data_IF_309025542825
#
_entry.id   IF_309025542825
#
_cell.length_a   1.000
_cell.length_b   1.000
_cell.length_c   1.000
_cell.angle_alpha   90.00
_cell.angle_beta   90.00
_cell.angle_gamma   90.00
#
_symmetry.space_group_name_H-M   'P 1'
#
loop_
_entity.id
_entity.type
_entity.pdbx_description
1 polymer ?
#
# COMPACT_ATOMS: atom_id res chain seq x y z
N UNK A 1 38.74 -27.86 -4.12
CA UNK A 1 37.96 -26.65 -3.44
C UNK A 1 37.56 -25.60 -4.91
N UNK A 2 37.65 -25.53 -5.86
CA UNK A 2 36.74 -24.87 -6.72
C UNK A 2 35.52 -24.70 -7.33
N UNK A 3 35.20 -26.17 -6.49
CA UNK A 3 33.77 -26.21 -6.95
C UNK A 3 32.65 -25.18 -5.69
N UNK A 4 33.60 -24.87 -4.60
CA UNK A 4 32.83 -24.16 -4.11
C UNK A 4 32.89 -22.64 -4.35
N UNK A 5 33.27 -22.03 -5.26
CA UNK A 5 33.85 -20.81 -5.51
C UNK A 5 32.73 -20.40 -6.93
N UNK A 6 32.45 -21.28 -7.85
CA UNK A 6 31.83 -21.77 -8.83
C UNK A 6 30.19 -21.14 -8.15
N UNK A 7 29.96 -21.91 -7.27
CA UNK A 7 28.41 -22.13 -6.63
C UNK A 7 28.33 -20.66 -5.91
N UNK A 8 29.23 -19.97 -5.29
CA UNK A 8 29.38 -18.60 -4.78
C UNK A 8 29.19 -17.53 -5.50
N UNK A 9 30.33 -17.64 -6.43
CA UNK A 9 29.79 -16.52 -7.56
C UNK A 9 28.73 -16.84 -8.63
N UNK A 10 28.25 -17.86 -9.00
CA UNK A 10 26.53 -17.77 -9.61
C UNK A 10 25.44 -17.76 -8.67
N UNK A 11 25.72 -17.74 -7.04
CA UNK A 11 25.04 -17.07 -5.96
C UNK A 11 24.89 -15.86 -6.01
N UNK A 12 25.89 -15.38 -6.50
CA UNK A 12 26.39 -13.62 -5.99
C UNK A 12 25.79 -12.97 -6.88
N UNK A 13 25.85 -13.85 -8.58
CA UNK A 13 25.59 -13.19 -9.60
C UNK A 13 23.83 -13.78 -9.49
N UNK A 14 23.72 -14.39 -9.03
CA UNK A 14 21.91 -14.68 -8.93
C UNK A 14 20.98 -13.45 -8.14
N UNK A 15 22.14 -13.17 -7.20
CA UNK A 15 21.67 -11.92 -5.77
C UNK A 15 21.74 -10.58 -6.53
N UNK A 16 22.53 -10.78 -7.77
CA UNK A 16 22.71 -9.38 -8.47
C UNK A 16 21.66 -9.37 -9.40
N UNK A 17 20.73 -8.70 -8.70
CA UNK A 17 19.37 -8.24 -9.54
C UNK A 17 18.15 -9.18 -10.08
N UNK A 18 17.61 -10.08 -8.98
CA UNK A 18 16.65 -10.08 -9.22
C UNK A 18 15.14 -9.12 -9.62
N UNK A 19 15.05 -9.14 -10.92
CA UNK A 19 14.58 -7.86 -11.14
C UNK A 19 13.31 -7.56 -10.26
N UNK A 20 13.31 -6.45 -9.72
CA UNK A 20 12.00 -6.19 -8.76
C UNK A 20 10.73 -6.31 -9.51
N UNK A 21 9.63 -6.69 -8.89
CA UNK A 21 8.66 -7.42 -9.30
C UNK A 21 7.35 -6.52 -8.73
N UNK A 22 7.90 -6.06 -8.22
CA UNK A 22 7.12 -4.73 -6.96
C UNK A 22 6.10 -3.89 -8.17
N UNK A 23 6.70 -3.04 -9.07
CA UNK A 23 7.29 -1.91 -9.68
C UNK A 23 5.77 -2.24 -10.72
N UNK A 24 6.28 -3.67 -11.46
CA UNK A 24 5.71 -4.07 -12.71
C UNK A 24 4.34 -4.68 -12.39
N UNK A 25 4.25 -4.68 -11.06
CA UNK A 25 2.82 -5.17 -10.55
C UNK A 25 2.25 -4.12 -10.24
N UNK A 26 2.46 -2.89 -9.87
CA UNK A 26 2.14 -1.57 -9.08
C UNK A 26 1.23 -1.10 -10.53
N UNK A 27 2.46 -1.02 -11.78
CA UNK A 27 1.81 -0.67 -13.02
C UNK A 27 0.67 -1.60 -13.65
N UNK A 28 0.86 -2.67 -13.48
CA UNK A 28 -0.13 -3.27 -14.14
C UNK A 28 -1.69 -3.17 -13.62
N UNK A 29 -1.54 -3.23 -12.02
CA UNK A 29 -2.73 -3.38 -11.43
C UNK A 29 -3.33 -1.40 -11.61
N UNK A 30 -2.48 -0.98 -11.93
CA UNK A 30 -2.92 0.58 -11.61
C UNK A 30 -3.88 1.05 -13.00
N UNK A 31 -3.12 0.32 -14.22
CA UNK A 31 -3.30 0.38 -15.57
C UNK A 31 -4.45 -0.31 -16.06
N UNK A 32 -4.42 -1.72 -15.71
CA UNK A 32 -5.03 -2.91 -16.38
C UNK A 32 -6.02 -3.50 -14.90
N UNK A 33 -5.70 -3.07 -13.46
CA UNK A 33 -6.68 -3.98 -12.70
C UNK A 33 -7.39 -3.06 -12.59
N UNK A 34 -7.41 -1.54 -11.95
CA UNK A 34 -8.46 -0.74 -11.65
C UNK A 34 -9.46 -0.78 -12.82
N UNK A 35 -9.31 -1.06 -13.88
CA UNK A 35 -10.47 -1.68 -14.89
C UNK A 35 -11.83 -2.48 -14.49
N UNK A 36 -11.32 -3.45 -13.91
CA UNK A 36 -11.90 -4.28 -13.00
C UNK A 36 -12.65 -4.10 -12.52
N UNK A 37 -12.31 -2.82 -11.65
CA UNK A 37 -13.25 -2.33 -10.16
C UNK A 37 -14.36 -1.29 -10.97
N UNK A 38 -15.65 -1.59 -9.94
CA UNK A 38 -16.69 -1.16 -10.51
C UNK A 38 -16.63 0.60 -9.84
N UNK A 39 -17.44 0.96 -10.81
CA UNK A 39 -17.51 2.38 -10.65
C UNK A 39 -18.56 2.82 -9.62
N UNK A 40 -18.07 3.03 -8.53
CA UNK A 40 -19.05 3.24 -7.53
C UNK A 40 -18.44 3.91 -6.73
N UNK A 41 -19.62 5.42 -6.34
CA UNK A 41 -19.46 6.33 -5.28
C UNK A 41 -19.78 5.98 -4.08
N UNK A 42 -18.29 6.45 -3.12
CA UNK A 42 -18.79 5.72 -2.14
C UNK A 42 -19.11 6.85 -0.81
N UNK A 43 -19.73 6.49 0.54
CA UNK A 43 -21.03 7.07 1.21
C UNK A 43 -20.04 7.10 2.77
N UNK A 44 -20.17 8.35 3.54
CA UNK A 44 -19.96 8.44 4.67
C UNK A 44 -18.61 9.40 4.21
N UNK A 45 -17.88 9.15 5.38
CA UNK A 45 -16.39 9.96 5.38
C UNK A 45 -15.96 9.95 4.23
N UNK A 46 -15.68 9.17 3.29
CA UNK A 46 -15.11 8.78 1.93
C UNK A 46 -15.72 9.35 1.06
N UNK A 47 -16.85 10.24 1.33
CA UNK A 47 -17.74 11.31 0.36
C UNK A 47 -17.23 11.93 -0.84
N UNK A 48 -18.15 11.30 -2.09
CA UNK A 48 -17.91 11.80 -3.46
C UNK A 48 -16.36 11.01 -3.81
N UNK A 49 -15.96 10.39 -3.72
CA UNK A 49 -14.24 9.45 -4.03
C UNK A 49 -15.30 8.52 -4.64
N UNK A 50 -14.48 7.49 -5.95
CA UNK A 50 -15.02 6.40 -6.44
C UNK A 50 -14.28 5.65 -5.74
N UNK A 51 -15.21 4.24 -5.10
CA UNK A 51 -14.03 3.36 -5.07
C UNK A 51 -12.54 2.72 -6.02
N UNK A 52 -13.18 2.64 -7.31
CA UNK A 52 -11.34 3.20 -8.25
C UNK A 52 -10.14 4.15 -7.52
N UNK A 53 -10.73 5.32 -7.48
CA UNK A 53 -9.77 6.21 -6.92
C UNK A 53 -9.25 6.20 -5.24
N UNK A 54 -10.16 5.96 -4.35
CA UNK A 54 -9.77 4.93 -3.19
C UNK A 54 -8.85 4.36 -3.00
N UNK A 55 -9.32 2.87 -3.83
CA UNK A 55 -8.31 1.95 -4.31
C UNK A 55 -6.70 2.55 -4.82
N UNK A 56 -6.49 3.28 -5.79
CA UNK A 56 -5.70 3.51 -6.32
C UNK A 56 -4.63 4.61 -5.03
N UNK A 57 -5.01 5.44 -4.70
CA UNK A 57 -4.57 6.02 -3.24
C UNK A 57 -4.31 4.93 -2.15
N UNK A 58 -5.07 4.57 -2.02
CA UNK A 58 -4.68 2.95 -0.96
C UNK A 58 -3.60 2.37 -1.59
N UNK A 59 -3.31 1.85 -2.71
CA UNK A 59 -2.28 1.49 -3.36
C UNK A 59 -1.15 2.29 -3.26
N UNK A 60 -1.06 3.41 -3.65
CA UNK A 60 0.24 4.38 -3.70
C UNK A 60 0.65 4.62 -2.69
N UNK A 61 -0.14 4.84 -1.53
CA UNK A 61 0.25 4.88 -0.04
C UNK A 61 1.07 3.91 0.43
N UNK A 62 0.68 2.83 -0.06
CA UNK A 62 1.07 1.23 0.53
C UNK A 62 2.30 0.62 0.12
N UNK A 63 2.54 1.23 -1.29
CA UNK A 63 3.32 1.58 -1.71
C UNK A 63 5.09 1.89 -1.79
N UNK A 64 4.49 3.27 -1.35
CA UNK A 64 5.47 4.45 -0.98
C UNK A 64 5.86 4.48 0.71
N UNK A 65 4.83 3.92 1.53
CA UNK A 65 5.21 3.32 3.15
C UNK A 65 6.14 2.27 3.32
N UNK A 66 5.77 1.69 2.39
CA UNK A 66 6.55 0.15 1.97
C UNK A 66 7.94 -0.05 2.06
N UNK A 67 8.13 1.48 0.85
CA UNK A 67 9.90 1.60 0.60
C UNK A 67 10.12 2.58 2.38
N UNK A 68 9.09 3.61 2.43
CA UNK A 68 10.00 4.00 3.86
C UNK A 68 10.45 2.97 5.04
N UNK A 69 9.70 1.87 4.94
CA UNK A 69 9.67 0.58 5.73
C UNK A 69 10.85 -0.39 5.68
N UNK A 70 11.26 0.07 4.06
CA UNK A 70 12.04 -1.31 3.88
C UNK A 70 11.43 -2.60 3.27
N UNK A 71 10.57 -2.46 3.29
CA UNK A 71 9.67 -3.89 2.86
C UNK A 71 10.48 -4.54 2.01
N UNK A 72 10.25 -5.93 1.49
CA UNK A 72 11.13 -6.66 0.67
C UNK A 72 10.31 -6.74 -0.65
N UNK A 73 10.20 -7.10 -1.66
CA UNK A 73 9.95 -7.30 -2.82
C UNK A 73 8.24 -7.95 -3.10
N UNK A 74 8.68 -9.14 -2.44
CA UNK A 74 7.51 -10.63 -2.52
C UNK A 74 6.79 -10.08 -1.04
N UNK A 75 6.55 -9.04 -0.45
CA UNK A 75 5.74 -8.84 1.17
C UNK A 75 5.44 -7.48 0.33
N UNK A 76 6.25 -6.67 -0.65
CA UNK A 76 5.52 -5.71 -1.01
C UNK A 76 4.38 -5.98 -1.87
N UNK A 77 4.86 -6.87 -3.33
CA UNK A 77 3.23 -7.38 -4.10
C UNK A 77 2.25 -7.52 -2.98
N UNK A 78 2.37 -8.78 -2.30
CA UNK A 78 1.40 -9.13 -1.24
C UNK A 78 0.49 -7.96 -0.84
N UNK A 79 1.21 -6.65 -0.45
CA UNK A 79 0.82 -5.68 0.18
C UNK A 79 -0.16 -4.47 -0.63
N UNK A 80 0.19 -4.68 -1.58
CA UNK A 80 -0.34 -3.61 -3.17
C UNK A 80 -1.44 -4.64 -3.34
N UNK A 81 -1.23 -6.15 -3.50
CA UNK A 81 -2.61 -7.04 -4.21
C UNK A 81 -3.49 -6.72 -2.95
N UNK A 82 -3.13 -7.05 -2.07
CA UNK A 82 -4.08 -7.00 -0.46
C UNK A 82 -5.15 -5.33 -0.46
N UNK A 83 -4.13 -4.07 -0.88
CA UNK A 83 -4.50 -3.01 -0.95
C UNK A 83 -5.59 -2.92 -2.44
N UNK A 84 -5.30 -3.42 -3.13
CA UNK A 84 -6.24 -3.66 -4.75
C UNK A 84 -7.39 -4.29 -4.03
N UNK A 85 -7.48 -5.38 -3.16
CA UNK A 85 -8.57 -6.55 -2.99
C UNK A 85 -9.44 -5.94 -1.68
N UNK A 86 -8.83 -4.72 -1.08
CA UNK A 86 -9.11 -4.81 0.48
C UNK A 86 -10.79 -4.12 0.66
N UNK A 87 -11.66 -3.64 -0.34
CA UNK A 87 -12.79 -3.06 -0.39
C UNK A 87 -13.61 -4.13 -1.22
N UNK A 88 -13.23 -5.49 -1.51
CA UNK A 88 -13.61 -6.50 -2.42
C UNK A 88 -14.99 -6.21 -2.28
N UNK A 89 -15.91 -6.45 -0.86
CA UNK A 89 -17.32 -6.43 -0.44
C UNK A 89 -18.30 -5.13 -0.86
N UNK A 90 -17.27 -4.42 -1.40
CA UNK A 90 -17.90 -3.42 -2.37
C UNK A 90 -18.67 -3.52 -3.72
N UNK A 91 -17.49 -4.80 -4.24
CA UNK A 91 -17.88 -5.41 -5.67
C UNK A 91 -19.74 -5.95 -5.68
N UNK A 92 -20.42 -5.65 -7.08
CA UNK A 92 -21.81 -5.92 -7.44
C UNK A 92 -22.24 -7.64 -7.02
N UNK A 93 -21.08 -8.71 -7.10
CA UNK A 93 -21.15 -9.60 -6.91
C UNK A 93 -21.60 -10.29 -5.51
N UNK A 94 -20.72 -9.18 -4.28
CA UNK A 94 -20.59 -9.42 -3.26
C UNK A 94 -21.86 -8.59 -2.51
N UNK A 95 -22.89 -7.80 -2.95
CA UNK A 95 -23.53 -7.19 -2.43
C UNK A 95 -24.49 -7.97 -1.11
N UNK A 96 -24.35 -6.77 -0.24
CA UNK A 96 -25.11 -7.67 1.01
C UNK A 96 -24.43 -8.56 1.87
N UNK A 97 -23.44 -9.00 1.68
CA UNK A 97 -22.38 -9.93 2.12
C UNK A 97 -21.04 -9.34 3.36
N UNK A 98 -20.79 -9.65 4.15
CA UNK A 98 -20.59 -9.32 5.29
C UNK A 98 -18.98 -9.20 4.47
N UNK A 99 -17.83 -8.34 4.98
CA UNK A 99 -16.56 -7.70 4.82
C UNK A 99 -15.71 -9.41 5.00
N UNK A 100 -16.11 -9.79 6.45
CA UNK A 100 -15.26 -11.24 7.01
C UNK A 100 -15.60 -12.83 5.84
N UNK A 101 -17.16 -12.17 5.26
CA UNK A 101 -17.63 -13.71 4.40
C UNK A 101 -16.92 -13.25 2.99
N UNK A 102 -16.91 -12.64 2.23
CA UNK A 102 -15.95 -12.09 1.09
C UNK A 102 -14.78 -12.22 1.47
N UNK A 103 -13.41 -11.81 2.00
CA UNK A 103 -12.73 -11.92 2.13
C UNK A 103 -12.46 -13.53 2.33
N UNK A 104 -12.36 -14.09 1.29
CA UNK A 104 -11.82 -15.88 1.81
C UNK A 104 -10.73 -16.30 0.50
N UNK A 105 -10.43 -16.91 0.73
CA UNK A 105 -9.22 -17.27 -0.01
C UNK A 105 -9.78 -17.62 -1.50
N UNK A 106 -10.83 -18.89 -1.39
CA UNK A 106 -11.31 -18.56 -2.59
C UNK A 106 -11.96 -17.44 -3.47
N UNK A 107 -12.38 -16.91 -2.85
CA UNK A 107 -12.45 -15.55 -3.39
C UNK A 107 -11.47 -14.01 -4.31
N UNK A 108 -10.69 -14.51 -3.32
CA UNK A 108 -8.99 -13.83 -3.78
C UNK A 108 -8.57 -14.42 -4.60
N UNK A 109 -8.39 -15.78 -4.53
CA UNK A 109 -8.18 -16.50 -5.91
C UNK A 109 -8.68 -16.52 -7.15
N UNK A 110 -10.31 -16.78 -6.79
CA UNK A 110 -10.97 -16.21 -8.29
C UNK A 110 -10.91 -14.80 -8.67
N UNK A 111 -10.40 -14.02 -8.01
CA UNK A 111 -10.44 -12.12 -8.54
C UNK A 111 -8.99 -12.66 -9.23
N UNK A 112 -7.79 -12.62 -8.35
CA UNK A 112 -6.12 -12.96 -9.04
C UNK A 112 -6.26 -13.57 -10.40
N UNK A 113 -6.84 -14.67 -10.26
CA UNK A 113 -6.90 -15.79 -11.62
C UNK A 113 -7.45 -14.65 -12.94
N UNK A 114 -9.16 -14.43 -12.68
CA UNK A 114 -9.85 -13.59 -13.44
C UNK A 114 -8.94 -12.45 -13.96
N UNK A 115 -8.36 -12.01 -13.27
CA UNK A 115 -7.27 -10.66 -13.52
C UNK A 115 -6.22 -10.62 -14.52
N UNK A 116 -5.38 -11.75 -14.21
CA UNK A 116 -4.44 -12.06 -14.19
C UNK A 116 -4.11 -13.09 -15.92
N UNK A 117 -5.30 -14.18 -15.76
CA UNK A 117 -5.42 -15.03 -16.49
C UNK A 117 -6.06 -13.97 -18.31
N UNK A 118 -6.73 -12.97 -17.72
CA UNK A 118 -7.13 -12.18 -18.52
C UNK A 118 -5.94 -11.16 -19.43
N UNK A 119 -4.98 -11.25 -19.11
CA UNK A 119 -3.74 -9.94 -19.26
C UNK A 119 -2.56 -11.21 -19.76
N UNK A 120 -2.63 -12.68 -19.18
CA UNK A 120 -1.43 -13.65 -19.40
C UNK A 120 -0.15 -12.77 -18.90
N UNK A 121 -0.19 -12.61 -17.45
CA UNK A 121 0.92 -12.18 -16.76
C UNK A 121 0.48 -12.74 -15.24
N UNK A 122 1.55 -13.29 -14.90
CA UNK A 122 1.60 -14.00 -13.53
C UNK A 122 2.99 -13.49 -12.58
N UNK A 123 2.29 -12.79 -11.30
CA UNK A 123 3.69 -12.83 -10.25
C UNK A 123 3.62 -14.14 -8.83
N UNK A 124 4.47 -14.21 -8.12
CA UNK A 124 4.48 -14.99 -7.10
C UNK A 124 3.55 -13.93 -5.77
N UNK A 125 2.64 -14.42 -5.36
CA UNK A 125 1.68 -14.10 -4.43
C UNK A 125 1.33 -15.17 -3.63
N UNK A 126 1.05 -14.85 -2.13
CA UNK A 126 0.95 -15.85 -1.21
C UNK A 126 -0.26 -15.03 -0.74
N UNK A 127 -1.32 -15.97 -1.18
CA UNK A 127 -2.99 -15.41 -0.83
C UNK A 127 -3.08 -15.89 0.67
N UNK A 128 -2.73 -16.66 1.38
CA UNK A 128 -2.73 -16.45 2.65
C UNK A 128 -2.21 -15.28 3.58
N UNK A 129 -0.95 -14.37 2.56
CA UNK A 129 -0.85 -13.35 3.48
C UNK A 129 -1.48 -12.40 3.10
N UNK A 130 -1.86 -11.99 1.60
CA UNK A 130 -2.71 -11.30 1.27
C UNK A 130 -4.16 -10.96 1.77
N UNK A 131 -4.78 -12.47 2.54
CA UNK A 131 -6.10 -12.31 2.75
C UNK A 131 -5.98 -11.83 4.76
N UNK A 132 -5.05 -12.50 4.98
CA UNK A 132 -4.31 -11.87 6.53
C UNK A 132 -4.68 -10.42 6.76
N UNK A 133 -3.77 -9.47 5.72
CA UNK A 133 -3.27 -8.46 5.40
C UNK A 133 -4.93 -7.79 5.57
N UNK A 134 -5.56 -8.45 4.31
CA UNK A 134 -6.79 -8.12 4.22
C UNK A 134 -7.67 -7.65 5.29
N UNK A 135 -7.84 -9.18 6.09
CA UNK A 135 -8.36 -9.55 7.28
C UNK A 135 -8.00 -8.14 8.75
N UNK A 136 -7.24 -8.07 8.91
CA UNK A 136 -6.49 -6.98 9.94
C UNK A 136 -6.72 -5.85 9.68
N UNK A 137 -6.81 -5.41 8.28
CA UNK A 137 -7.01 -3.80 7.85
C UNK A 137 -8.33 -2.89 8.33
N UNK A 138 -9.39 -4.52 8.90
CA UNK A 138 -10.29 -3.08 8.74
C UNK A 138 -10.98 -3.12 10.70
N UNK A 139 -9.65 -2.87 11.43
CA UNK A 139 -9.57 -2.37 12.95
C UNK A 139 -10.52 -3.36 13.58
N UNK A 140 -11.37 -4.11 13.47
CA UNK A 140 -12.82 -4.64 14.28
C UNK A 140 -12.02 -6.44 14.54
N UNK A 141 -11.31 -6.91 13.51
CA UNK A 141 -11.05 -8.31 13.92
C UNK A 141 -9.23 -7.95 14.77
N UNK A 142 -9.64 -7.70 16.53
CA UNK A 142 -8.35 -7.34 16.67
C UNK A 142 -7.69 -9.16 16.89
N UNK A 143 -8.60 -9.82 16.29
CA UNK A 143 -7.88 -11.06 17.17
C UNK A 143 -7.67 -12.02 15.56
N UNK A 144 -6.86 -12.37 14.45
CA UNK A 144 -6.78 -13.66 14.00
C UNK A 144 -6.04 -14.61 15.20
N UNK A 145 -6.52 -15.64 15.26
CA UNK A 145 -5.89 -16.71 16.35
C UNK A 145 -4.87 -16.63 16.76
N UNK A 146 -4.19 -15.70 15.29
CA UNK A 146 -2.65 -16.57 15.32
C UNK A 146 -1.92 -15.27 15.85
N UNK A 147 -2.48 -14.10 16.51
CA UNK A 147 -2.33 -13.14 17.32
C UNK A 147 -1.60 -13.44 18.91
N UNK A 148 -1.54 -14.71 19.01
CA UNK A 148 -1.20 -15.55 20.23
C UNK A 148 0.03 -16.04 20.28
N UNK A 149 0.50 -16.38 19.04
CA UNK A 149 1.64 -16.73 18.47
C UNK A 149 2.75 -15.56 18.55
N UNK A 150 3.63 -15.40 19.09
CA UNK A 150 4.39 -14.08 18.86
C UNK A 150 5.73 -15.08 18.00
N UNK A 151 5.51 -15.18 16.49
CA UNK A 151 6.62 -15.92 15.70
C UNK A 151 7.28 -14.49 14.78
N UNK A 152 8.14 -14.42 14.20
CA UNK A 152 8.20 -13.58 13.41
C UNK A 152 7.46 -13.09 12.11
N UNK A 153 7.00 -13.98 11.56
CA UNK A 153 6.00 -13.94 10.55
C UNK A 153 4.60 -12.77 10.87
N UNK A 154 4.20 -13.62 12.08
CA UNK A 154 2.87 -12.81 12.64
C UNK A 154 3.45 -11.46 12.83
N UNK A 155 4.81 -10.73 13.28
CA UNK A 155 5.14 -9.59 13.15
C UNK A 155 5.90 -8.55 11.88
N UNK A 156 6.01 -9.31 10.77
CA UNK A 156 5.79 -9.36 9.70
C UNK A 156 4.71 -8.54 9.21
N UNK A 157 3.59 -9.57 9.37
CA UNK A 157 2.25 -9.75 8.77
C UNK A 157 1.89 -8.36 9.75
N UNK A 158 2.00 -8.21 10.81
CA UNK A 158 1.21 -6.93 11.76
C UNK A 158 2.08 -5.62 10.84
N UNK A 159 3.38 -5.26 10.33
CA UNK A 159 3.69 -4.48 9.77
C UNK A 159 2.90 -4.25 8.51
N UNK A 160 2.93 -5.34 7.88
CA UNK A 160 2.05 -4.82 6.26
C UNK A 160 0.50 -4.80 6.43
N UNK A 161 -0.10 -5.11 8.10
CA UNK A 161 -1.34 -4.74 8.03
C UNK A 161 -1.29 -3.22 8.67
N UNK A 162 -0.73 -3.10 9.54
CA UNK A 162 -0.30 -1.19 9.66
C UNK A 162 -0.20 -0.21 8.78
N UNK A 163 0.44 -0.77 7.69
CA UNK A 163 0.79 -0.12 6.65
C UNK A 163 -0.64 -0.01 5.49
N UNK A 164 -1.07 -0.64 5.72
CA UNK A 164 -2.69 -0.68 5.00
C UNK A 164 -3.62 0.43 5.89
N UNK A 165 -3.50 -0.12 7.02
CA UNK A 165 -4.53 0.81 7.96
C UNK A 165 -4.36 2.18 7.98
N UNK A 166 -2.33 2.52 7.95
CA UNK A 166 -2.27 3.90 7.15
C UNK A 166 -2.64 4.52 5.77
N UNK A 167 -2.30 3.60 5.12
CA UNK A 167 -2.72 4.20 3.74
C UNK A 167 -4.15 4.23 3.82
N UNK A 168 -5.22 3.61 4.49
CA UNK A 168 -6.70 3.94 4.22
C UNK A 168 -6.99 5.17 4.95
N UNK A 169 -6.39 5.23 6.18
CA UNK A 169 -5.94 6.68 6.86
C UNK A 169 -5.75 7.76 6.02
N UNK A 170 -4.62 7.83 5.35
CA UNK A 170 -4.67 9.00 4.99
C UNK A 170 -5.22 9.03 3.53
N UNK A 171 -5.87 8.23 2.74
CA UNK A 171 -6.51 8.72 1.80
C UNK A 171 -7.82 9.80 2.45
N UNK A 172 -8.37 9.29 3.55
CA UNK A 172 -9.23 10.25 4.34
C UNK A 172 -9.12 11.48 4.34
N UNK A 173 -7.90 11.80 4.58
CA UNK A 173 -6.92 13.17 4.74
C UNK A 173 -7.11 13.98 3.09
N UNK A 174 -8.33 13.97 2.94
CA UNK A 174 -8.97 15.05 1.82
C UNK A 174 -7.95 16.46 1.74
N UNK A 175 -7.78 17.09 3.27
CA UNK A 175 -7.72 18.42 3.11
C UNK A 175 -5.88 18.65 3.57
N UNK A 176 -5.39 19.67 3.21
CA UNK A 176 -4.35 19.76 4.06
C UNK A 176 -4.04 19.77 5.18
N UNK A 177 -5.43 21.18 5.65
CA UNK A 177 -4.94 21.10 7.84
C UNK A 177 -6.06 19.82 8.29
N UNK A 178 -5.83 18.34 7.76
CA UNK A 178 -6.51 17.41 8.97
C UNK A 178 -5.21 16.95 8.87
N UNK A 179 -4.88 17.16 10.29
CA UNK A 179 -4.03 16.95 11.27
C UNK A 179 -4.07 15.74 11.29
N UNK A 180 -5.32 15.53 12.36
CA UNK A 180 -5.88 14.28 12.91
C UNK A 180 -5.31 12.59 12.34
N UNK A 181 -6.13 12.96 10.85
CA UNK A 181 -5.62 11.76 9.75
C UNK A 181 -4.43 11.30 10.07
N UNK A 182 -4.10 12.68 9.74
CA UNK A 182 -1.96 12.09 9.47
C UNK A 182 -1.24 11.75 10.69
N UNK A 183 -1.78 12.31 11.70
CA UNK A 183 -1.51 11.93 13.45
C UNK A 183 -1.58 10.51 13.20
N UNK A 184 -2.68 9.70 13.03
CA UNK A 184 -3.20 8.51 13.59
C UNK A 184 -2.41 7.80 11.91
N UNK A 185 -1.91 8.16 10.92
CA UNK A 185 -1.29 7.21 10.23
C UNK A 185 0.12 7.07 10.38
N UNK A 186 0.59 8.63 10.82
CA UNK A 186 1.97 8.36 11.26
C UNK A 186 2.16 7.57 12.74
N UNK A 187 1.25 7.33 13.40
CA UNK A 187 1.57 6.39 14.66
C UNK A 187 1.53 5.02 14.36
N UNK A 188 0.60 4.64 13.44
CA UNK A 188 0.70 3.23 12.66
C UNK A 188 2.20 3.12 11.88
N UNK A 189 2.72 3.94 11.65
CA UNK A 189 3.93 3.78 10.67
C UNK A 189 5.45 3.45 12.06
N UNK A 190 5.23 4.83 12.70
CA UNK A 190 6.06 4.89 14.21
C UNK A 190 6.38 3.31 15.09
N UNK A 191 5.08 2.99 14.95
CA UNK A 191 5.20 1.78 15.92
C UNK A 191 6.20 0.44 15.65
N UNK A 192 6.61 0.47 14.30
CA UNK A 192 7.58 -0.70 13.46
C UNK A 192 8.63 0.03 13.65
N UNK A 193 8.90 1.62 14.04
CA UNK A 193 10.18 1.71 14.11
C UNK A 193 10.88 1.86 15.02
N UNK A 194 12.09 1.32 15.40
CA UNK A 194 12.92 1.62 17.10
C UNK A 194 13.99 2.54 16.96
N UNK A 195 14.56 3.06 16.19
CA UNK A 195 16.03 3.76 16.32
C UNK A 195 15.75 5.08 16.37
N UNK A 196 14.44 5.67 15.60
CA UNK A 196 14.23 6.90 15.19
C UNK A 196 12.86 7.30 15.28
N UNK A 197 11.48 8.05 15.01
CA UNK A 197 10.61 8.70 14.71
C UNK A 197 10.44 9.44 13.98
N UNK A 198 9.64 8.80 13.20
CA UNK A 198 9.30 10.12 11.73
C UNK A 198 8.30 11.18 12.28
N UNK A 199 8.40 12.18 11.86
CA UNK A 199 6.95 13.24 11.93
C UNK A 199 6.77 14.23 10.31
N UNK A 200 6.15 14.43 10.62
CA UNK A 200 5.59 15.46 10.04
C UNK A 200 6.08 16.79 9.27
N UNK A 201 6.43 17.10 8.20
CA UNK A 201 7.13 18.55 7.82
C UNK A 201 6.23 18.65 6.62
N UNK A 202 5.57 19.83 6.12
CA UNK A 202 5.55 20.75 5.45
C UNK A 202 5.69 22.38 4.89
N UNK A 203 5.45 22.30 3.28
CA UNK A 203 4.94 23.77 2.88
C UNK A 203 3.93 23.73 2.57
N UNK A 204 3.55 24.65 2.90
CA UNK A 204 1.66 25.83 2.70
C UNK A 204 2.20 27.01 1.40
N UNK A 205 1.30 27.23 0.61
CA UNK A 205 1.09 28.95 0.06
C UNK A 205 0.13 28.86 -0.25
N UNK A 206 -0.39 30.01 0.44
CA UNK A 206 -2.15 30.52 0.17
C UNK A 206 -2.50 30.82 -0.97
N UNK A 207 -2.15 31.03 -1.93
CA UNK A 207 -2.13 31.57 -3.46
C UNK A 207 -2.90 30.97 -4.63
N UNK A 208 -3.52 30.75 -5.45
CA UNK A 208 -3.89 29.85 -6.17
C UNK A 208 -2.25 29.27 -6.68
N UNK A 209 -3.12 28.01 -7.13
CA UNK A 209 -2.07 26.89 -8.07
C UNK A 209 -2.08 27.52 -10.08
N UNK A 210 -0.39 27.67 -9.89
CA UNK A 210 -0.29 28.30 -11.36
C UNK A 210 1.22 27.46 -11.50
N UNK A 211 1.65 27.69 -12.85
CA UNK A 211 3.30 27.36 -13.46
C UNK A 211 4.25 27.77 -12.41
N UNK A 212 3.75 28.82 -12.27
CA UNK A 212 4.69 29.30 -11.31
C UNK A 212 5.12 28.79 -9.74
N UNK A 213 3.66 28.48 -9.21
CA UNK A 213 3.77 27.95 -7.50
C UNK A 213 3.94 26.50 -7.76
N UNK A 214 3.93 25.66 -8.69
CA UNK A 214 4.44 24.16 -9.37
C UNK A 214 6.00 24.11 -9.19
N UNK A 215 6.28 24.97 -9.42
CA UNK A 215 7.94 25.13 -10.01
C UNK A 215 8.42 25.17 -8.86
N UNK A 216 8.12 26.05 -7.85
CA UNK A 216 8.34 26.29 -6.47
C UNK A 216 8.32 25.01 -5.66
N UNK A 217 6.85 24.70 -5.78
CA UNK A 217 6.66 23.06 -4.94
C UNK A 217 7.46 22.63 -5.54
N UNK A 218 7.85 22.13 -6.47
CA UNK A 218 9.11 21.30 -7.00
C UNK A 218 10.70 21.38 -6.49
N UNK A 219 10.37 22.61 -6.40
CA UNK A 219 12.13 23.08 -5.74
C UNK A 219 12.48 23.07 -4.49
N UNK A 220 10.75 23.12 -3.66
CA UNK A 220 10.67 23.21 -2.07
C UNK A 220 11.37 21.16 -1.74
N UNK A 221 10.25 20.38 -2.73
CA UNK A 221 10.22 19.09 -2.53
C UNK A 221 11.45 18.89 -2.40
N UNK A 222 12.25 18.98 -3.40
CA UNK A 222 13.90 18.69 -4.15
C UNK A 222 14.49 18.94 -2.68
N UNK A 223 14.48 19.93 -2.27
CA UNK A 223 15.27 20.72 -1.10
C UNK A 223 15.12 19.73 0.30
N UNK A 224 14.23 19.16 0.34
CA UNK A 224 13.30 18.50 1.51
C UNK A 224 13.78 17.31 1.47
N UNK A 225 14.01 16.80 0.23
CA UNK A 225 14.75 15.32 0.48
C UNK A 225 16.11 15.37 0.30
N UNK A 226 16.96 16.54 0.10
CA UNK A 226 18.23 16.53 0.11
C UNK A 226 18.46 16.19 1.58
N UNK A 227 17.42 16.76 2.87
CA UNK A 227 17.70 16.56 3.97
C UNK A 227 16.69 15.27 4.86
N UNK A 228 16.36 14.40 3.95
CA UNK A 228 15.87 12.94 4.57
C UNK A 228 14.50 12.91 4.08
N UNK A 229 13.79 14.37 4.24
CA UNK A 229 12.24 13.85 3.80
C UNK A 229 11.61 13.41 2.91
N UNK A 230 10.46 12.56 2.96
CA UNK A 230 9.82 11.80 2.09
C UNK A 230 8.26 12.53 1.27
N UNK A 231 8.62 13.11 0.40
CA UNK A 231 7.04 13.36 -0.10
C UNK A 231 6.26 12.28 0.26
N UNK A 232 4.92 12.41 0.61
CA UNK A 232 3.49 11.35 0.71
C UNK A 232 2.90 11.83 0.47
N UNK A 233 2.14 12.94 1.02
CA UNK A 233 0.78 13.51 0.32
C UNK A 233 0.69 14.93 -0.39
N UNK A 234 -0.08 15.11 -1.29
CA UNK A 234 0.29 15.85 -2.66
C UNK A 234 -1.07 16.85 -2.12
N UNK A 235 -1.35 18.15 -1.75
CA UNK A 235 -2.23 19.03 -1.82
C UNK A 235 -2.65 19.86 -2.66
N UNK A 236 -3.53 20.93 -3.65
CA UNK A 236 -3.63 21.87 -3.98
C UNK A 236 -2.53 22.96 -3.27
N UNK A 237 -2.82 23.47 -2.18
CA UNK A 237 -1.65 24.17 -1.19
C UNK A 237 -0.65 24.05 -0.80
N UNK A 238 -0.20 22.23 -0.77
CA UNK A 238 1.28 22.09 -0.02
C UNK A 238 1.28 20.56 -0.40
N UNK A 239 3.12 20.30 0.07
CA UNK A 239 2.88 18.76 0.19
C UNK A 239 3.56 19.04 2.26
#
# INVERSE_FOLDING_TARGET
MSKNTETLILKLLEDETAEQQSPRLMEFLLNRGIQAMPDILQTGDKQQQSLKAHTQNVMCFCYQLADILEIDDTQKMNLITAAFLHDINKFDTYRNMSYKDVATLDNIDRHLKTLFEQWEVSFDLTTTIIQDIMLGHSGHLHHSSSGLEANAQNCENQQLISIIQAADTLDISHYFHEQDKKHQALRLINQHVHDFQYDYTWHYFSDNRGLYTNFIHNVIVAEYQKQGAIPLLFYPEGV
#
